data_IF_196348981535
#
_entry.id   IF_196348981535
#
_cell.length_a   1.000
_cell.length_b   1.000
_cell.length_c   1.000
_cell.angle_alpha   90.00
_cell.angle_beta   90.00
_cell.angle_gamma   90.00
#
_symmetry.space_group_name_H-M   'P 1'
#
loop_
_entity.id
_entity.type
_entity.pdbx_description
1 polymer ?
#
# COMPACT_ATOMS: atom_id res chain seq x y z
N UNK A 1 -14.32 -6.62 -9.56
CA UNK A 1 -13.39 -6.71 -7.89
C UNK A 1 -13.39 -8.19 -8.19
N UNK A 2 -14.09 -9.05 -8.40
CA UNK A 2 -13.60 -10.42 -7.98
C UNK A 2 -12.68 -10.68 -9.06
N UNK A 3 -12.28 -10.64 -10.05
CA UNK A 3 -10.77 -10.73 -10.88
C UNK A 3 -9.51 -10.24 -9.81
N UNK A 4 -9.73 -9.11 -9.32
CA UNK A 4 -8.34 -8.26 -9.06
C UNK A 4 -7.84 -9.09 -7.85
N UNK A 5 -9.08 -9.71 -6.92
CA UNK A 5 -9.32 -10.18 -5.55
C UNK A 5 -8.61 -11.39 -5.79
N UNK A 6 -9.06 -12.29 -6.86
CA UNK A 6 -8.74 -13.87 -7.53
C UNK A 6 -7.17 -14.20 -8.07
N UNK A 7 -6.12 -13.20 -8.18
CA UNK A 7 -4.97 -13.60 -8.07
C UNK A 7 -4.12 -13.38 -7.46
N UNK A 8 -4.27 -14.72 -6.58
CA UNK A 8 -3.34 -15.44 -6.06
C UNK A 8 -2.40 -14.99 -5.19
N UNK A 9 -2.27 -13.43 -4.78
CA UNK A 9 -1.38 -12.86 -4.05
C UNK A 9 -1.27 -13.66 -2.68
N UNK A 10 -0.35 -14.13 -2.29
CA UNK A 10 0.20 -14.14 -0.56
C UNK A 10 0.53 -13.06 -0.33
N UNK A 11 0.40 -12.41 1.18
CA UNK A 11 -0.07 -11.38 2.36
C UNK A 11 2.03 -11.20 2.22
N UNK A 12 2.91 -12.58 1.70
CA UNK A 12 4.25 -11.85 1.90
C UNK A 12 4.72 -11.54 0.59
N UNK A 13 4.52 -11.80 -0.66
CA UNK A 13 4.27 -11.65 -1.90
C UNK A 13 3.65 -10.28 -2.34
N UNK A 14 2.38 -9.95 -1.68
CA UNK A 14 1.79 -8.22 -1.46
C UNK A 14 2.42 -7.41 -1.29
N UNK A 15 3.35 -8.03 0.11
CA UNK A 15 4.32 -7.05 0.87
C UNK A 15 5.30 -6.76 0.29
N UNK A 16 6.25 -7.59 -0.44
CA UNK A 16 7.35 -7.30 -1.20
C UNK A 16 7.36 -6.81 -2.71
N UNK A 17 5.91 -6.57 -3.22
CA UNK A 17 5.84 -5.56 -3.93
C UNK A 17 5.77 -4.24 -4.07
N UNK A 18 5.22 -4.21 -2.55
CA UNK A 18 5.10 -2.94 -2.04
C UNK A 18 6.62 -2.34 -1.95
N UNK A 19 7.34 -3.55 -0.76
CA UNK A 19 8.61 -2.99 -0.57
C UNK A 19 9.61 -2.50 -1.93
N UNK A 20 9.23 -2.86 -3.10
CA UNK A 20 10.00 -2.93 -4.67
C UNK A 20 9.65 -1.48 -4.97
N UNK A 21 8.72 -1.02 -4.47
CA UNK A 21 8.31 0.35 -5.01
C UNK A 21 9.11 1.55 -4.37
N UNK A 22 9.04 0.77 -3.21
CA UNK A 22 9.97 1.64 -2.26
C UNK A 22 11.32 1.74 -2.27
N UNK A 23 11.69 0.88 -2.25
CA UNK A 23 13.54 0.62 -3.36
C UNK A 23 13.62 1.06 -4.57
N UNK A 24 12.47 1.09 -5.66
CA UNK A 24 12.58 1.83 -6.40
C UNK A 24 12.21 3.85 -6.38
N UNK A 25 11.65 3.77 -4.66
CA UNK A 25 11.92 5.58 -4.98
C UNK A 25 13.01 5.81 -4.12
N UNK A 26 13.97 5.15 -4.19
CA UNK A 26 15.02 5.37 -3.60
C UNK A 26 15.46 5.28 -2.19
N UNK A 27 14.43 4.48 -1.64
CA UNK A 27 14.05 4.88 -0.07
C UNK A 27 15.55 4.45 0.91
N UNK A 28 16.20 4.59 1.75
CA UNK A 28 17.15 4.52 2.19
C UNK A 28 16.77 3.56 4.04
N UNK A 29 15.23 3.81 4.35
CA UNK A 29 14.46 3.28 5.45
C UNK A 29 13.20 2.82 4.72
N UNK A 30 12.59 1.41 5.19
CA UNK A 30 11.37 0.96 5.04
C UNK A 30 10.81 0.11 6.35
N UNK A 31 10.37 0.80 7.07
CA UNK A 31 9.58 0.56 8.41
C UNK A 31 8.11 0.10 8.03
N UNK A 32 7.86 -1.44 8.45
CA UNK A 32 6.67 -1.80 8.59
C UNK A 32 5.63 -1.85 10.19
N UNK A 33 4.32 -1.44 10.04
CA UNK A 33 3.46 -1.31 11.19
C UNK A 33 2.67 -2.46 11.23
N UNK A 34 2.18 -2.75 12.34
CA UNK A 34 0.93 -3.85 12.25
C UNK A 34 0.62 -3.17 14.17
N UNK A 35 -1.37 -3.40 13.66
CA UNK A 35 -1.83 -3.58 14.72
C UNK A 35 -3.27 -4.14 14.87
N UNK A 36 -3.00 -5.75 14.87
CA UNK A 36 -4.49 -6.45 14.75
C UNK A 36 -5.24 -6.07 15.85
N UNK A 37 -4.75 -5.18 17.31
CA UNK A 37 -6.05 -4.84 18.04
C UNK A 37 -6.20 -3.60 18.20
N UNK A 38 -5.58 -2.70 17.44
CA UNK A 38 -6.68 -1.56 17.45
C UNK A 38 -7.91 -1.49 17.18
N UNK A 39 -8.91 -0.31 17.29
CA UNK A 39 -10.53 -0.75 16.90
C UNK A 39 -10.22 -0.44 15.07
N UNK A 40 -9.86 -0.10 14.50
CA UNK A 40 -9.26 -0.89 13.27
C UNK A 40 -8.05 -1.12 12.78
N UNK A 41 -8.21 -2.40 12.66
CA UNK A 41 -7.22 -3.66 12.75
C UNK A 41 -5.91 -2.58 11.28
N UNK A 42 -4.51 -2.44 11.27
CA UNK A 42 -4.58 -2.35 10.17
C UNK A 42 -2.83 -2.84 9.95
N UNK A 43 -2.02 -3.04 8.93
CA UNK A 43 -1.30 -3.17 8.34
C UNK A 43 -0.55 -1.76 7.87
N UNK A 44 0.76 -1.35 7.65
CA UNK A 44 1.52 -0.16 6.82
C UNK A 44 3.06 -0.19 6.71
N UNK A 45 2.98 0.39 5.71
CA UNK A 45 4.67 0.55 5.20
C UNK A 45 4.40 1.75 4.68
N UNK A 46 5.87 2.29 5.96
CA UNK A 46 6.16 3.38 5.64
C UNK A 46 8.27 3.61 4.96
N UNK A 47 7.89 4.58 4.05
CA UNK A 47 9.08 4.39 3.51
C UNK A 47 9.41 6.20 3.14
N UNK A 48 11.08 6.19 3.38
CA UNK A 48 11.84 7.59 3.26
C UNK A 48 11.63 8.12 2.03
N UNK A 49 11.82 7.23 0.43
CA UNK A 49 11.89 7.88 -0.75
C UNK A 49 11.61 8.75 -1.26
N UNK A 50 11.68 9.16 -2.75
CA UNK A 50 11.53 10.49 -3.44
C UNK A 50 9.94 10.96 -2.73
N UNK A 51 9.10 10.29 -2.65
CA UNK A 51 7.88 10.60 -2.71
C UNK A 51 7.01 10.63 -4.18
N UNK A 52 6.26 11.33 -4.03
CA UNK A 52 5.38 11.90 -5.34
C UNK A 52 4.43 12.94 -5.12
N UNK A 53 4.20 13.59 -5.97
CA UNK A 53 3.93 14.89 -6.44
C UNK A 53 2.01 14.39 -6.14
N UNK A 54 1.30 15.04 -6.72
CA UNK A 54 -0.12 15.22 -7.00
C UNK A 54 -0.64 14.09 -7.76
N UNK A 55 -0.17 14.71 -9.52
CA UNK A 55 -0.20 13.59 -10.58
C UNK A 55 0.17 12.31 -10.71
N UNK A 56 1.45 12.03 -9.87
CA UNK A 56 2.58 10.92 -9.70
C UNK A 56 1.60 9.72 -9.22
N UNK A 57 0.96 10.78 -7.62
CA UNK A 57 0.24 9.65 -7.41
C UNK A 57 -1.08 9.02 -7.61
N UNK A 58 -1.66 9.98 -8.68
CA UNK A 58 -3.00 9.81 -9.32
C UNK A 58 -2.53 8.54 -10.18
N UNK A 59 -1.17 8.73 -11.27
CA UNK A 59 -0.98 7.43 -11.58
C UNK A 59 -0.50 6.63 -11.17
N UNK A 60 -0.07 6.31 -9.90
CA UNK A 60 0.36 5.57 -9.68
C UNK A 60 -1.48 4.50 -8.94
N UNK A 61 -1.97 5.51 -8.84
CA UNK A 61 -3.32 4.71 -8.42
C UNK A 61 -3.95 4.44 -9.31
N UNK A 62 -4.06 4.89 -10.09
CA UNK A 62 -5.02 4.79 -11.42
C UNK A 62 -4.89 3.37 -12.20
N UNK A 63 -6.00 2.69 -12.44
CA UNK A 63 -5.77 1.37 -13.16
C UNK A 63 -5.62 1.53 -14.56
N UNK A 64 -4.79 1.25 -15.85
CA UNK A 64 -4.73 1.34 -17.23
C UNK A 64 -4.03 2.86 -17.24
N UNK A 65 -3.44 3.42 -16.40
CA UNK A 65 -2.82 4.48 -16.46
C UNK A 65 -1.35 4.41 -17.53
N UNK A 66 -1.48 4.58 -18.93
CA UNK A 66 -0.30 4.46 -19.88
C UNK A 66 0.46 4.88 -19.56
N UNK A 67 1.79 4.38 -19.22
CA UNK A 67 3.15 4.50 -19.10
C UNK A 67 3.40 5.09 -20.36
N UNK A 68 2.51 5.42 -21.59
CA UNK A 68 3.39 5.33 -23.12
C UNK A 68 4.52 5.80 -23.13
N UNK A 69 5.42 6.72 -22.28
CA UNK A 69 6.39 7.87 -23.03
C UNK A 69 7.60 7.66 -21.94
N UNK A 70 7.80 6.55 -21.01
CA UNK A 70 9.03 6.45 -20.29
C UNK A 70 9.91 5.25 -21.26
N UNK A 71 10.86 5.67 -21.72
CA UNK A 71 11.58 4.46 -22.23
C UNK A 71 12.27 3.68 -21.26
N UNK A 72 12.26 2.61 -21.39
CA UNK A 72 12.44 1.33 -20.39
C UNK A 72 13.90 1.50 -19.95
N UNK A 73 14.30 1.71 -18.69
CA UNK A 73 15.19 1.46 -18.16
C UNK A 73 15.14 0.05 -17.66
N UNK A 74 16.45 -0.96 -17.83
CA UNK A 74 16.11 -2.27 -18.00
C UNK A 74 16.00 -2.69 -16.06
N UNK A 75 16.22 -1.35 -15.17
CA UNK A 75 16.01 -1.57 -14.07
C UNK A 75 14.75 -0.96 -13.62
N UNK A 76 13.64 -1.13 -14.17
CA UNK A 76 12.67 -0.33 -13.66
C UNK A 76 11.09 -2.03 -13.20
N UNK A 77 11.47 -2.18 -11.80
CA UNK A 77 10.56 -3.46 -12.00
C UNK A 77 9.31 -3.13 -11.39
N UNK A 78 9.00 -2.00 -11.47
CA UNK A 78 7.57 -1.21 -11.64
C UNK A 78 6.70 -1.16 -13.24
N UNK A 79 7.46 -2.62 -13.79
CA UNK A 79 6.90 -2.40 -15.29
C UNK A 79 5.64 -2.62 -15.61
N UNK A 80 4.29 -2.66 -14.67
CA UNK A 80 3.12 -3.31 -15.30
C UNK A 80 2.06 -1.94 -14.19
N UNK A 81 2.99 -1.04 -13.22
CA UNK A 81 1.72 0.07 -12.36
C UNK A 81 0.42 -0.82 -11.89
N UNK A 82 0.59 -2.00 -11.97
CA UNK A 82 -0.33 -3.15 -11.35
C UNK A 82 -0.21 -3.41 -10.22
N UNK A 83 1.20 -3.16 -9.37
CA UNK A 83 1.75 -4.06 -8.16
C UNK A 83 1.30 -3.29 -7.04
N UNK A 84 1.06 -2.45 -6.94
CA UNK A 84 0.49 -1.90 -5.91
C UNK A 84 -0.92 -1.70 -5.34
N UNK A 85 -1.47 -1.59 -6.40
CA UNK A 85 -2.87 -1.92 -6.50
C UNK A 85 -3.46 -3.45 -6.49
N UNK A 86 -3.03 -4.19 -7.36
CA UNK A 86 -3.35 -5.61 -7.09
C UNK A 86 -2.85 -5.97 -5.48
N UNK A 87 -1.63 -5.95 -4.98
CA UNK A 87 -1.11 -6.31 -3.85
C UNK A 87 -2.27 -6.10 -2.98
N UNK A 88 -1.78 -4.77 -2.69
CA UNK A 88 -2.98 -3.65 -1.95
C UNK A 88 -4.62 -4.60 -1.94
N UNK A 89 -5.04 -4.45 -3.07
CA UNK A 89 -6.94 -4.85 -2.93
C UNK A 89 -6.96 -6.41 -3.38
N UNK A 90 -5.84 -7.34 -3.18
CA UNK A 90 -5.64 -8.87 -2.77
C UNK A 90 -5.95 -8.99 -1.65
N UNK A 91 -5.26 -8.33 -0.51
CA UNK A 91 -5.20 -8.06 1.02
C UNK A 91 -6.43 -7.52 1.63
N UNK A 92 -6.70 -6.71 1.76
CA UNK A 92 -8.01 -5.57 1.81
C UNK A 92 -8.60 -5.10 1.05
N UNK A 93 -9.83 -4.46 2.05
CA UNK A 93 -11.07 -3.96 1.43
C UNK A 93 -11.03 -2.34 1.09
N UNK A 94 -10.51 -1.54 2.15
CA UNK A 94 -9.68 -0.48 2.09
C UNK A 94 -8.17 -0.30 1.83
N UNK A 95 -7.54 0.69 1.88
CA UNK A 95 -6.07 0.46 1.12
C UNK A 95 -5.93 2.43 1.01
N UNK A 96 -4.97 3.06 1.67
CA UNK A 96 -4.87 4.37 1.45
C UNK A 96 -3.31 4.46 1.09
N UNK A 97 -3.18 5.45 -0.17
CA UNK A 97 -1.40 5.97 -0.17
C UNK A 97 -1.35 7.21 0.24
N UNK A 98 -0.59 7.89 1.08
CA UNK A 98 -0.17 8.89 2.05
C UNK A 98 1.48 9.25 0.77
N UNK A 99 1.44 10.44 0.38
CA UNK A 99 2.83 10.57 0.32
C UNK A 99 3.10 12.24 0.50
N UNK A 100 4.20 12.57 0.79
CA UNK A 100 4.95 13.40 1.05
C UNK A 100 6.05 14.28 0.06
N UNK A 101 6.34 15.18 -0.46
CA UNK A 101 7.13 15.66 -1.45
C UNK A 101 7.19 16.87 -0.92
N UNK A 102 8.41 17.20 -0.72
CA UNK A 102 8.95 18.48 0.11
C UNK A 102 7.83 19.12 1.20
N UNK A 103 6.91 19.98 1.24
CA UNK A 103 6.25 20.48 2.17
C UNK A 103 4.23 19.72 1.72
N UNK A 104 4.59 19.29 0.63
CA UNK A 104 3.29 19.33 0.14
C UNK A 104 2.87 17.25 0.62
N UNK A 105 1.79 17.31 1.28
CA UNK A 105 1.17 15.81 1.37
C UNK A 105 0.05 15.93 0.54
N UNK A 106 -0.57 14.45 -0.10
CA UNK A 106 -1.18 13.71 -1.27
C UNK A 106 -1.50 12.45 -0.61
N UNK A 107 -2.84 12.29 -0.47
CA UNK A 107 -3.48 11.23 -0.12
C UNK A 107 -4.72 11.04 -1.08
N UNK A 108 -4.58 9.27 -1.40
CA UNK A 108 -5.72 8.83 -2.40
C UNK A 108 -6.02 7.58 -2.05
N UNK A 109 -7.56 6.87 -1.77
CA UNK A 109 -7.32 5.85 -1.06
C UNK A 109 -8.77 4.89 -2.09
N UNK A 110 -8.28 3.52 -2.10
CA UNK A 110 -9.57 2.64 -2.57
C UNK A 110 -10.36 2.30 -1.74
N UNK A 111 -11.83 2.11 -1.79
CA UNK A 111 -12.73 1.68 -0.53
C UNK A 111 -13.55 0.42 -1.45
N UNK A 112 -13.25 -0.73 -1.09
CA UNK A 112 -13.98 -1.79 -2.08
C UNK A 112 -15.51 -1.52 -1.79
N UNK A 113 -15.84 -1.52 -0.64
CA UNK A 113 -17.57 -1.04 -0.27
C UNK A 113 -18.50 0.24 -0.93
N UNK A 114 -17.05 1.16 -1.07
CA UNK A 114 -17.59 2.16 -2.11
C UNK A 114 -17.92 1.89 -3.75
N UNK A 115 -16.99 1.41 -3.55
CA UNK A 115 -16.86 0.93 -4.89
C UNK A 115 -17.52 -0.14 -5.77
N UNK A 116 -18.37 -1.44 -5.05
CA UNK A 116 -19.62 -1.93 -5.09
C UNK A 116 -21.00 -1.67 -4.63
N UNK A 117 -20.86 -0.82 -3.80
CA UNK A 117 -22.18 -0.01 -3.65
C UNK A 117 -22.51 1.25 -4.66
N UNK A 118 -21.07 1.66 -5.42
CA UNK A 118 -21.56 2.76 -6.46
C UNK A 118 -21.21 1.87 -7.57
N UNK A 119 -20.87 1.14 -8.45
CA UNK A 119 -20.52 0.09 -9.34
C UNK A 119 -19.64 0.91 -9.94
N UNK A 120 -19.05 1.69 -9.40
CA UNK A 120 -17.63 2.33 -10.04
C UNK A 120 -16.52 2.64 -9.73
N UNK A 121 -15.13 2.49 -9.82
CA UNK A 121 -13.87 2.84 -9.53
C UNK A 121 -14.03 3.67 -9.43
N UNK A 122 -13.88 4.28 -8.09
CA UNK A 122 -13.71 5.86 -7.88
C UNK A 122 -12.65 6.08 -6.95
N UNK A 123 -11.34 6.53 -7.58
CA UNK A 123 -10.20 6.49 -7.20
C UNK A 123 -10.63 8.32 -6.07
N UNK A 124 -10.14 7.93 -4.69
CA UNK A 124 -11.05 8.94 -3.50
C UNK A 124 -9.75 9.68 -3.10
N UNK A 125 -9.60 11.34 -3.37
CA UNK A 125 -8.69 12.22 -3.32
C UNK A 125 -8.85 12.46 -1.27
N UNK A 126 -8.00 12.21 -0.72
CA UNK A 126 -8.16 12.46 1.10
C UNK A 126 -7.49 14.01 1.13
N UNK A 127 -8.21 14.65 1.66
CA UNK A 127 -7.45 15.86 2.26
C UNK A 127 -6.62 15.64 3.19
N UNK A 128 -5.49 16.57 4.18
CA UNK A 128 -4.94 16.43 5.19
C UNK A 128 -5.09 16.38 6.16
N UNK A 129 -6.73 16.83 6.48
CA UNK A 129 -7.48 16.71 7.85
C UNK A 129 -8.22 15.46 8.26
N UNK A 130 -8.11 14.70 6.88
CA UNK A 130 -8.77 13.25 6.83
C UNK A 130 -7.67 12.23 7.13
N UNK A 131 -6.81 12.41 6.97
CA UNK A 131 -5.15 11.67 7.08
C UNK A 131 -4.69 11.76 8.63
N UNK A 132 -4.86 12.82 8.94
CA UNK A 132 -3.81 13.80 10.02
C UNK A 132 -4.09 12.89 10.93
N UNK A 133 -5.02 11.39 11.67
CA UNK A 133 -5.22 10.66 12.26
C UNK A 133 -5.47 9.08 11.82
N UNK A 134 -4.83 9.08 10.72
CA UNK A 134 -4.26 7.49 10.42
C UNK A 134 -3.13 7.29 10.88
N UNK A 135 -3.07 6.00 11.05
CA UNK A 135 -1.99 5.29 11.75
C UNK A 135 -0.92 5.53 10.71
N UNK A 136 0.64 5.57 11.85
CA UNK A 136 1.89 6.10 11.14
C UNK A 136 1.60 7.34 10.13
N UNK A 137 0.79 8.76 10.31
CA UNK A 137 1.00 9.33 9.96
C UNK A 137 1.94 10.61 10.61
N UNK A 138 2.16 10.35 11.52
CA UNK A 138 2.98 11.50 12.17
C UNK A 138 4.64 11.05 11.92
N UNK A 139 4.56 9.45 11.66
CA UNK A 139 5.77 9.15 11.76
C UNK A 139 6.54 9.81 9.93
N UNK A 140 5.49 9.29 8.90
CA UNK A 140 5.71 10.06 7.54
C UNK A 140 5.74 11.70 8.31
N UNK A 141 5.63 12.22 8.71
CA UNK A 141 6.07 14.23 8.82
C UNK A 141 7.40 13.92 9.63
N UNK A 142 8.38 12.96 10.53
CA UNK A 142 9.43 13.23 10.28
C UNK A 142 10.55 13.16 9.29
N UNK A 143 10.09 12.57 8.22
CA UNK A 143 10.39 12.65 7.07
C UNK A 143 10.28 14.00 5.67
N UNK A 144 11.24 13.87 5.41
CA UNK A 144 11.37 14.99 4.27
C UNK A 144 10.41 14.98 2.67
N UNK A 145 10.55 13.83 2.41
CA UNK A 145 10.02 12.72 1.54
C UNK A 145 9.51 11.36 1.90
N UNK A 146 8.66 11.12 0.94
CA UNK A 146 8.14 9.42 1.74
C UNK A 146 6.98 8.91 1.70
N UNK A 147 6.52 7.75 1.11
CA UNK A 147 5.41 6.82 1.22
C UNK A 147 5.01 6.22 2.17
N UNK A 148 3.52 6.46 2.67
CA UNK A 148 2.72 5.32 3.81
C UNK A 148 1.82 4.71 2.83
N UNK A 149 2.00 3.68 3.42
CA UNK A 149 1.21 2.38 2.69
C UNK A 149 0.08 2.25 3.29
N UNK A 150 -1.09 2.35 3.82
CA UNK A 150 -2.04 1.46 4.82
C UNK A 150 -3.12 -0.05 4.13
N UNK A 151 -3.40 -0.62 4.42
CA UNK A 151 -3.96 -1.43 4.33
C UNK A 151 -5.40 -1.91 6.05
N UNK A 152 -6.31 -1.64 5.80
CA UNK A 152 -7.74 -1.49 6.20
C UNK A 152 -8.85 -2.94 5.68
N UNK A 153 -9.26 -3.59 6.67
CA UNK A 153 -10.49 -4.27 6.67
C UNK A 153 -10.13 -5.36 5.80
N UNK A 154 -9.42 -6.57 6.79
CA UNK A 154 -9.07 -7.38 6.04
C UNK A 154 -9.63 -8.94 6.32
N UNK A 155 -11.11 -8.68 5.79
CA UNK A 155 -12.18 -9.44 5.19
C UNK A 155 -11.74 -11.24 5.05
N UNK A 156 -10.69 -11.47 4.14
CA UNK A 156 -10.37 -12.81 4.21
C UNK A 156 -9.72 -13.26 4.92
N UNK A 157 -8.86 -12.27 6.26
CA UNK A 157 -8.62 -13.40 7.27
C UNK A 157 -9.91 -13.39 8.34
N UNK A 158 -10.51 -12.55 8.73
CA UNK A 158 -11.53 -12.21 9.38
C UNK A 158 -12.49 -13.48 8.88
N UNK A 159 -12.65 -13.78 7.73
CA UNK A 159 -13.98 -15.11 6.85
C UNK A 159 -12.65 -16.39 7.28
N UNK A 160 -11.83 -16.56 7.53
CA UNK A 160 -10.82 -17.93 7.24
C UNK A 160 -10.24 -17.97 9.01
N UNK A 161 -10.58 -17.52 9.98
CA UNK A 161 -9.56 -17.56 11.18
C UNK A 161 -10.66 -17.70 12.31
N UNK A 162 -10.29 -18.79 13.16
CA UNK A 162 -10.82 -18.61 14.12
C UNK A 162 -10.75 -18.14 15.58
N UNK A 163 -9.47 -17.14 15.14
CA UNK A 163 -8.50 -16.18 15.94
C UNK A 163 -8.06 -15.39 15.14
N UNK A 164 -8.47 -14.05 14.57
CA UNK A 164 -8.09 -13.32 13.93
C UNK A 164 -6.27 -12.42 14.18
N UNK A 165 -6.10 -12.46 15.33
CA UNK A 165 -5.36 -11.81 16.00
C UNK A 165 -3.85 -12.48 15.41
N UNK A 166 -4.42 -13.67 15.82
CA UNK A 166 -3.38 -14.71 15.52
C UNK A 166 -2.84 -15.00 14.55
N UNK A 167 -4.02 -14.77 13.73
CA UNK A 167 -3.79 -14.97 12.35
C UNK A 167 -3.49 -13.85 11.40
N UNK A 168 -3.20 -13.10 11.71
CA UNK A 168 -2.81 -11.51 11.61
C UNK A 168 -1.56 -11.20 12.01
N UNK A 169 -0.75 -11.55 12.90
CA UNK A 169 0.31 -11.77 13.94
C UNK A 169 1.11 -12.77 12.76
N UNK A 170 0.77 -14.00 12.69
CA UNK A 170 1.77 -15.09 11.75
C UNK A 170 1.77 -14.52 10.66
N UNK A 171 0.73 -14.34 9.57
CA UNK A 171 0.92 -13.53 8.22
C UNK A 171 2.18 -12.41 8.38
N UNK A 172 2.34 -11.65 8.92
CA UNK A 172 2.87 -10.20 9.29
C UNK A 172 4.43 -11.41 9.54
N UNK A 173 4.43 -12.29 10.29
CA UNK A 173 5.71 -12.48 11.07
C UNK A 173 6.57 -13.26 9.47
N UNK A 174 5.78 -13.97 8.75
CA UNK A 174 5.92 -14.40 7.85
C UNK A 174 6.16 -13.80 6.38
N UNK A 175 5.75 -12.48 6.66
CA UNK A 175 6.03 -11.48 5.30
C UNK A 175 7.37 -10.87 6.09
N UNK A 176 7.98 -10.77 6.99
CA UNK A 176 8.84 -9.91 7.49
C UNK A 176 9.82 -11.01 6.85
N UNK A 177 10.34 -12.52 7.46
CA UNK A 177 10.40 -13.44 7.10
C UNK A 177 10.90 -13.50 5.34
N UNK A 178 10.00 -13.49 4.94
CA UNK A 178 10.02 -13.07 3.79
C UNK A 178 10.77 -12.07 2.88
N UNK A 179 10.50 -10.98 3.53
CA UNK A 179 11.39 -9.21 3.14
C UNK A 179 13.01 -10.20 3.31
N UNK A 180 13.41 -10.41 4.29
CA UNK A 180 14.53 -10.38 4.63
C UNK A 180 15.40 -11.84 3.94
N UNK A 181 14.53 -12.68 3.37
CA UNK A 181 15.22 -13.36 2.40
C UNK A 181 15.25 -13.02 0.83
N UNK A 182 14.50 -11.93 0.59
CA UNK A 182 14.26 -11.72 -0.40
C UNK A 182 15.62 -10.33 -1.08
N UNK A 183 15.32 -9.55 -0.07
CA UNK A 183 15.90 -8.52 -0.48
C UNK A 183 17.24 -8.28 0.99
N UNK A 184 17.87 -9.52 1.14
CA UNK A 184 19.09 -9.95 2.26
C UNK A 184 20.19 -9.60 0.70
N UNK A 185 20.61 -7.65 1.45
CA UNK A 185 22.02 -7.49 0.51
C UNK A 185 23.13 -7.19 1.53
#
# INVERSE_FOLDING_TARGET
INGIRAIGYSFSTAVADIIDNSISAKATNIDIYSDPLDDQPYFSILDNGTGMNRQELINAMTFGSNRINKKDSPDDLGRFGLGLKSASLSQCRNFIVITKQSNNIYAMSYDLDLIEKNNKWDLIELSKNEVKNEQCFNELLKYNNGTLVIWKDFDKLESNSNNFEDSFRNLVADAKKHVELVFHR
#
